data_IF_037143056321
#
_entry.id   IF_037143056321
#
_cell.length_a   1.000
_cell.length_b   1.000
_cell.length_c   1.000
_cell.angle_alpha   90.00
_cell.angle_beta   90.00
_cell.angle_gamma   90.00
#
_symmetry.space_group_name_H-M   'P 1'
#
loop_
_entity.id
_entity.type
_entity.pdbx_description
1 polymer ?
#
# COMPACT_ATOMS: atom_id res chain seq x y z
N UNK A 1 23.23 24.26 -53.84
CA UNK A 1 23.40 23.59 -52.89
C UNK A 1 23.46 23.89 -51.65
N UNK A 2 21.70 23.95 -51.64
CA UNK A 2 21.44 23.82 -50.26
C UNK A 2 21.74 22.88 -49.12
N UNK A 3 22.41 22.37 -48.01
CA UNK A 3 22.31 21.44 -47.15
C UNK A 3 21.74 22.15 -45.83
N UNK A 4 20.48 21.99 -46.13
CA UNK A 4 19.42 22.04 -44.56
C UNK A 4 19.37 20.85 -43.91
N UNK A 5 20.76 20.79 -43.42
CA UNK A 5 20.46 19.53 -42.23
C UNK A 5 19.64 20.18 -41.56
N UNK A 6 18.84 19.44 -41.08
CA UNK A 6 17.45 19.87 -39.59
C UNK A 6 18.55 20.04 -38.11
N UNK A 7 18.13 21.22 -37.47
CA UNK A 7 18.92 21.07 -36.49
C UNK A 7 19.14 19.99 -35.79
N UNK A 8 19.76 19.70 -34.79
CA UNK A 8 19.97 18.21 -33.41
C UNK A 8 18.62 18.59 -32.27
N UNK A 9 17.79 17.55 -32.86
CA UNK A 9 16.93 17.14 -31.37
C UNK A 9 17.31 17.34 -30.46
N UNK A 10 16.72 18.35 -29.73
CA UNK A 10 17.30 18.33 -27.95
C UNK A 10 17.23 17.21 -27.15
N UNK A 11 17.82 16.44 -26.99
CA UNK A 11 18.63 16.12 -25.75
C UNK A 11 17.57 15.10 -24.78
N UNK A 12 16.85 14.74 -25.41
CA UNK A 12 15.80 13.86 -24.36
C UNK A 12 16.12 12.67 -24.83
N UNK A 13 16.98 12.00 -23.85
CA UNK A 13 17.62 10.30 -23.92
C UNK A 13 16.57 9.57 -23.21
N UNK A 14 16.03 8.77 -23.85
CA UNK A 14 14.87 7.89 -23.46
C UNK A 14 15.76 7.18 -22.46
N UNK A 15 15.00 6.60 -21.17
CA UNK A 15 15.31 5.71 -20.16
C UNK A 15 14.72 5.02 -19.47
N UNK A 16 14.83 3.27 -19.50
CA UNK A 16 14.61 2.32 -19.69
C UNK A 16 15.07 2.30 -18.31
N UNK A 17 13.92 2.20 -17.02
CA UNK A 17 14.03 1.59 -15.87
C UNK A 17 13.21 0.22 -15.70
N UNK A 18 13.78 -1.00 -14.58
CA UNK A 18 13.32 -1.90 -14.42
C UNK A 18 12.56 -1.95 -12.98
N UNK A 19 11.76 -2.63 -12.86
CA UNK A 19 10.83 -3.13 -11.60
C UNK A 19 10.42 -4.08 -11.31
N UNK A 20 9.27 -4.16 -11.26
CA UNK A 20 8.27 -5.50 -10.69
C UNK A 20 6.88 -5.28 -11.22
N UNK A 21 6.58 -6.13 -12.14
CA UNK A 21 5.43 -5.63 -12.46
C UNK A 21 3.66 -5.78 -11.65
N UNK A 22 3.69 -4.82 -11.12
CA UNK A 22 2.36 -5.01 -9.48
C UNK A 22 1.20 -5.15 -10.01
N UNK A 23 0.80 -4.51 -11.13
CA UNK A 23 -0.77 -4.79 -11.50
C UNK A 23 -0.84 -4.53 -13.51
N UNK A 24 -0.91 -5.32 -13.91
CA UNK A 24 -1.02 -5.69 -15.21
C UNK A 24 -1.69 -4.86 -16.33
N UNK A 25 -0.55 -4.02 -17.48
CA UNK A 25 -1.24 -3.19 -18.66
C UNK A 25 -0.25 -1.99 -19.23
N UNK A 26 -0.67 -1.46 -19.68
CA UNK A 26 0.38 -0.53 -20.62
C UNK A 26 -0.42 1.08 -20.12
N UNK A 27 0.38 2.25 -19.76
CA UNK A 27 -0.19 3.59 -20.17
C UNK A 27 0.93 4.51 -20.44
N UNK A 28 0.76 5.33 -21.33
CA UNK A 28 1.38 6.49 -21.11
C UNK A 28 0.83 7.69 -21.14
N UNK A 29 1.56 8.72 -20.21
CA UNK A 29 1.02 9.94 -19.84
C UNK A 29 2.21 10.69 -19.17
N UNK A 30 1.92 12.05 -19.13
CA UNK A 30 2.80 12.93 -18.51
C UNK A 30 3.28 12.50 -17.08
N UNK A 31 4.06 11.90 -16.30
CA UNK A 31 4.71 12.12 -15.01
C UNK A 31 3.74 12.76 -13.80
N UNK A 32 3.19 12.65 -12.42
CA UNK A 32 2.91 13.47 -11.62
C UNK A 32 3.91 12.86 -10.62
N UNK A 33 5.24 13.73 -10.08
CA UNK A 33 5.49 13.64 -8.88
C UNK A 33 5.39 13.70 -7.53
N UNK A 34 5.32 12.54 -6.87
CA UNK A 34 5.13 12.98 -6.05
C UNK A 34 5.55 12.68 -4.69
N UNK A 35 6.72 13.95 -4.72
CA UNK A 35 8.46 14.07 -4.11
C UNK A 35 7.89 14.21 -2.39
N UNK A 36 7.53 13.36 -1.99
CA UNK A 36 7.38 13.30 -0.20
C UNK A 36 8.21 13.25 0.46
N UNK A 37 9.60 13.94 -0.05
CA UNK A 37 10.63 14.17 0.50
C UNK A 37 10.63 14.21 1.91
N UNK A 38 10.93 13.21 3.05
CA UNK A 38 11.04 13.59 4.43
C UNK A 38 11.73 14.87 4.70
N UNK A 39 10.95 15.84 5.33
CA UNK A 39 11.12 17.00 5.40
C UNK A 39 12.70 17.25 6.00
N UNK A 40 13.25 18.00 5.88
CA UNK A 40 14.38 18.52 6.52
C UNK A 40 14.00 18.45 7.99
N UNK A 41 14.27 18.09 9.12
CA UNK A 41 13.89 18.28 10.29
C UNK A 41 14.66 18.94 10.48
N UNK A 42 14.43 20.08 11.69
CA UNK A 42 15.54 21.12 12.48
C UNK A 42 15.52 20.74 13.81
N UNK A 43 16.67 20.47 13.84
CA UNK A 43 17.13 20.06 14.78
C UNK A 43 18.12 21.37 15.59
N UNK A 44 17.02 21.11 16.92
CA UNK A 44 17.61 22.59 17.66
C UNK A 44 17.02 22.28 19.10
N UNK A 45 18.13 22.44 19.83
CA UNK A 45 17.71 22.54 21.25
C UNK A 45 16.68 23.47 21.94
N UNK A 46 15.82 23.19 22.53
CA UNK A 46 15.36 24.24 23.41
C UNK A 46 15.40 24.56 24.80
N UNK A 47 15.12 26.01 25.21
CA UNK A 47 15.83 26.50 26.39
C UNK A 47 14.38 26.27 27.28
N UNK A 48 14.46 26.04 28.73
CA UNK A 48 13.99 25.33 29.74
C UNK A 48 12.21 25.66 29.70
N UNK A 49 12.15 27.64 29.60
CA UNK A 49 11.13 28.19 29.85
C UNK A 49 10.71 27.90 28.09
N UNK A 50 11.22 27.60 27.30
CA UNK A 50 10.16 26.72 25.95
C UNK A 50 9.45 25.51 25.64
N UNK A 51 10.11 25.05 26.76
CA UNK A 51 9.64 23.44 26.77
C UNK A 51 8.26 23.15 26.94
N UNK A 52 7.41 23.31 27.30
CA UNK A 52 5.59 23.43 27.38
C UNK A 52 5.34 24.10 25.93
N UNK A 53 5.62 25.21 25.51
CA UNK A 53 5.70 25.95 24.15
C UNK A 53 5.69 24.77 23.27
N UNK A 54 6.84 23.74 23.14
CA UNK A 54 6.86 22.48 22.04
C UNK A 54 6.06 21.87 22.11
N UNK A 55 5.64 21.25 23.79
CA UNK A 55 4.81 20.78 23.94
C UNK A 55 3.28 20.50 23.03
N UNK A 56 2.70 21.61 23.48
CA UNK A 56 1.89 22.10 23.07
C UNK A 56 1.71 22.33 21.34
N UNK A 57 2.84 23.01 20.62
CA UNK A 57 3.02 22.59 19.44
C UNK A 57 2.87 21.43 19.03
N UNK A 58 3.20 20.36 19.71
CA UNK A 58 3.30 18.56 19.52
C UNK A 58 1.89 17.98 19.07
N UNK A 59 1.30 18.76 20.46
CA UNK A 59 -0.16 17.97 20.86
C UNK A 59 -1.38 19.24 19.75
N UNK A 60 -1.16 19.70 19.32
CA UNK A 60 -1.69 21.22 18.34
C UNK A 60 -1.66 20.30 16.88
N UNK A 61 -0.15 19.55 16.41
CA UNK A 61 -0.31 18.80 15.34
C UNK A 61 -0.87 17.61 14.94
N UNK A 62 -0.36 16.72 16.38
CA UNK A 62 -1.70 15.31 16.48
C UNK A 62 -2.58 15.49 16.17
N UNK A 63 -3.45 16.52 16.80
CA UNK A 63 -4.67 16.67 16.27
C UNK A 63 -4.89 17.60 14.55
N UNK A 64 -4.11 18.08 14.55
CA UNK A 64 -4.27 18.09 12.60
C UNK A 64 -3.83 17.16 12.26
N UNK A 65 -3.08 15.84 12.24
CA UNK A 65 -2.82 14.89 11.78
C UNK A 65 -3.91 13.89 11.88
N UNK A 66 -4.53 13.77 13.05
CA UNK A 66 -5.72 13.16 13.31
C UNK A 66 -6.85 13.64 12.32
N UNK A 67 -7.29 14.72 12.56
CA UNK A 67 -8.16 15.71 11.43
C UNK A 67 -8.10 15.28 10.31
N UNK A 68 -7.33 15.37 9.36
CA UNK A 68 -6.59 15.02 8.16
C UNK A 68 -6.92 13.71 7.88
N UNK A 69 -6.40 12.53 8.79
CA UNK A 69 -6.89 11.01 8.42
C UNK A 69 -8.52 11.12 8.58
N UNK A 70 -8.62 11.62 9.56
CA UNK A 70 -10.82 11.33 9.62
C UNK A 70 -11.16 11.83 8.10
N UNK A 71 -10.89 13.08 7.29
CA UNK A 71 -11.30 13.75 6.24
C UNK A 71 -10.79 12.80 5.23
N UNK A 72 -9.81 12.28 4.88
CA UNK A 72 -9.41 10.88 4.19
C UNK A 72 -10.22 9.66 4.28
N UNK A 73 -10.39 9.33 5.76
CA UNK A 73 -11.27 8.32 5.80
C UNK A 73 -12.54 8.40 5.44
N UNK A 74 -13.07 9.46 5.53
CA UNK A 74 -14.52 9.86 5.15
C UNK A 74 -15.05 10.10 3.53
N UNK A 75 -13.33 10.33 3.06
CA UNK A 75 -13.82 10.52 1.40
C UNK A 75 -13.26 9.10 1.20
N UNK A 76 -12.58 7.77 1.63
CA UNK A 76 -12.42 6.75 1.20
C UNK A 76 -13.87 5.99 1.31
N UNK A 77 -14.68 6.48 2.68
CA UNK A 77 -15.99 5.70 2.79
C UNK A 77 -16.71 6.16 1.52
N UNK A 78 -17.63 7.76 1.43
CA UNK A 78 -18.05 8.01 0.29
C UNK A 78 -17.94 7.47 -1.32
N UNK A 79 -16.39 6.98 -1.04
CA UNK A 79 -15.97 6.21 -2.63
C UNK A 79 -16.23 4.88 -2.51
N UNK A 80 -17.15 4.42 -1.79
CA UNK A 80 -16.69 2.68 -1.34
C UNK A 80 -15.27 2.02 -0.98
N UNK A 81 -14.27 2.57 -0.95
CA UNK A 81 -13.39 1.85 -0.74
C UNK A 81 -12.74 1.44 0.85
N UNK A 82 -13.41 0.28 1.16
CA UNK A 82 -13.66 0.16 2.44
C UNK A 82 -11.73 -0.41 2.60
N UNK A 83 -10.54 -1.09 2.11
CA UNK A 83 -9.53 -1.25 2.47
C UNK A 83 -9.33 0.24 3.00
N UNK A 84 -8.78 1.32 1.99
CA UNK A 84 -8.38 2.72 2.91
C UNK A 84 -8.95 3.28 4.04
N UNK A 85 -10.03 2.84 4.12
CA UNK A 85 -10.84 2.75 5.83
C UNK A 85 -10.47 2.42 7.15
N UNK A 86 -9.92 1.54 6.93
CA UNK A 86 -9.52 0.22 7.94
C UNK A 86 -7.85 0.91 8.06
N UNK A 87 -7.16 1.18 6.67
CA UNK A 87 -5.89 1.03 6.88
C UNK A 87 -5.26 2.88 7.88
N UNK A 88 -6.45 3.90 7.30
CA UNK A 88 -6.88 4.83 7.59
C UNK A 88 -7.07 5.04 9.18
N UNK A 89 -7.70 4.57 9.74
CA UNK A 89 -8.04 3.97 10.89
C UNK A 89 -6.93 3.59 12.04
N UNK A 90 -5.97 2.49 11.57
CA UNK A 90 -4.79 2.20 11.96
C UNK A 90 -4.19 3.53 12.19
N UNK A 91 -3.51 4.00 11.18
CA UNK A 91 -3.37 5.33 10.89
C UNK A 91 -3.39 6.42 12.35
N UNK A 92 -4.93 6.58 12.21
CA UNK A 92 -5.33 7.64 13.75
C UNK A 92 -5.20 7.03 14.37
N UNK A 93 -5.24 5.60 14.95
CA UNK A 93 -5.08 4.56 16.30
C UNK A 93 -3.18 5.23 16.55
N UNK A 94 -2.55 4.99 15.63
CA UNK A 94 -1.33 5.03 15.49
C UNK A 94 -0.63 6.59 16.06
N UNK A 95 -1.53 7.51 15.37
CA UNK A 95 -1.02 9.46 15.45
C UNK A 95 -1.41 9.70 17.02
N UNK A 96 -2.60 8.76 17.50
CA UNK A 96 -3.35 9.17 18.97
C UNK A 96 -2.49 7.93 20.16
N UNK A 97 -1.74 7.40 19.07
CA UNK A 97 -0.99 6.53 20.44
C UNK A 97 0.06 6.86 21.33
N UNK A 98 -0.21 6.48 22.45
CA UNK A 98 0.06 6.89 23.84
C UNK A 98 1.83 6.71 24.21
N UNK A 99 2.63 5.51 23.70
CA UNK A 99 3.89 5.00 23.59
C UNK A 99 4.60 6.29 22.53
N UNK A 100 4.55 6.32 20.91
CA UNK A 100 4.98 7.61 20.16
C UNK A 100 4.51 8.96 21.05
N UNK A 101 3.63 9.31 21.86
CA UNK A 101 3.38 10.57 22.40
C UNK A 101 4.25 10.71 23.52
N UNK A 102 4.29 9.78 24.45
CA UNK A 102 4.94 9.73 25.81
C UNK A 102 6.59 10.03 25.57
N UNK A 103 7.08 9.07 24.37
CA UNK A 103 8.63 8.95 23.93
C UNK A 103 8.85 10.27 23.57
N UNK A 104 8.02 11.03 22.12
CA UNK A 104 8.15 12.54 22.15
C UNK A 104 8.11 13.65 23.35
N UNK A 105 6.70 13.72 24.02
CA UNK A 105 7.33 14.38 25.34
C UNK A 105 8.42 14.16 26.39
N UNK A 106 9.08 13.17 26.51
CA UNK A 106 9.84 12.73 26.85
C UNK A 106 11.24 13.74 26.19
N UNK A 107 11.41 13.21 25.18
CA UNK A 107 12.45 13.63 24.37
C UNK A 107 12.53 15.26 24.43
N UNK A 108 11.16 15.88 24.66
CA UNK A 108 11.33 17.29 24.48
C UNK A 108 11.97 17.95 25.79
N UNK A 109 10.92 17.20 27.47
CA UNK A 109 11.38 17.40 28.60
C UNK A 109 12.29 17.03 29.07
N UNK A 110 13.54 15.93 28.38
CA UNK A 110 14.72 15.35 29.22
C UNK A 110 15.40 15.92 28.20
N UNK A 111 15.37 15.59 26.68
CA UNK A 111 16.78 15.69 25.70
C UNK A 111 16.90 16.98 25.60
N UNK A 112 15.67 17.54 25.35
CA UNK A 112 15.88 19.46 25.10
C UNK A 112 15.30 19.44 23.67
N UNK A 113 14.69 18.52 22.72
CA UNK A 113 14.80 18.86 21.64
C UNK A 113 13.46 19.62 21.10
N UNK A 114 13.70 20.56 20.07
CA UNK A 114 12.25 20.87 19.45
C UNK A 114 11.16 19.82 18.87
N UNK A 115 10.01 20.38 18.98
CA UNK A 115 9.08 19.01 18.19
C UNK A 115 9.39 18.37 17.33
N UNK A 116 9.72 18.50 16.15
CA UNK A 116 10.02 18.24 14.98
C UNK A 116 10.88 17.19 14.98
N UNK A 117 12.31 17.49 16.03
CA UNK A 117 13.03 17.07 16.60
C UNK A 117 13.41 15.79 17.10
N UNK A 118 12.22 15.91 18.17
CA UNK A 118 11.62 15.18 19.00
C UNK A 118 10.98 13.60 18.24
N UNK A 119 9.80 14.28 17.48
CA UNK A 119 9.33 13.58 16.56
C UNK A 119 10.35 12.20 15.90
N UNK A 120 10.85 13.02 15.00
CA UNK A 120 12.00 12.18 13.92
C UNK A 120 12.60 11.30 15.02
N UNK A 121 13.08 11.71 16.16
CA UNK A 121 14.12 11.03 16.87
C UNK A 121 13.27 9.45 17.36
N UNK A 122 11.93 9.91 18.19
CA UNK A 122 11.40 8.84 18.27
C UNK A 122 10.83 7.79 17.39
N UNK A 123 10.20 8.51 16.20
CA UNK A 123 10.17 7.64 15.35
C UNK A 123 11.45 6.63 14.62
N UNK A 124 12.17 6.94 14.50
CA UNK A 124 13.66 6.71 14.25
C UNK A 124 13.76 5.61 14.83
N UNK A 125 13.76 5.45 16.20
CA UNK A 125 13.71 4.67 17.57
C UNK A 125 13.33 3.84 17.30
N UNK A 126 11.64 3.54 16.92
CA UNK A 126 10.57 2.60 17.01
C UNK A 126 10.68 2.05 15.75
N UNK A 127 10.77 2.57 14.91
CA UNK A 127 10.96 2.00 13.26
C UNK A 127 12.68 1.27 13.55
N UNK A 128 13.47 1.31 14.01
CA UNK A 128 14.59 1.37 14.52
C UNK A 128 14.50 -0.59 14.87
N UNK A 129 13.70 -0.13 16.28
CA UNK A 129 13.37 -1.25 17.24
C UNK A 129 12.37 -2.46 15.90
N UNK A 130 11.69 -1.85 15.53
CA UNK A 130 10.91 -2.89 14.20
C UNK A 130 11.55 -3.66 13.56
N UNK A 131 12.57 -2.72 13.14
CA UNK A 131 14.04 -3.24 11.74
C UNK A 131 14.27 -3.93 12.61
N UNK A 132 15.35 -3.98 13.74
CA UNK A 132 15.92 -5.31 14.40
C UNK A 132 15.44 -6.37 14.53
N UNK A 133 13.81 -6.84 14.95
CA UNK A 133 13.44 -8.22 14.56
C UNK A 133 13.56 -9.05 13.15
N UNK A 134 13.63 -8.57 12.21
CA UNK A 134 14.33 -9.61 10.73
C UNK A 134 13.22 -10.20 10.41
N UNK A 135 12.01 -9.61 10.52
CA UNK A 135 10.55 -9.73 10.09
C UNK A 135 10.12 -8.89 9.12
N UNK A 136 9.87 -9.79 7.67
CA UNK A 136 9.32 -8.99 6.93
C UNK A 136 8.55 -7.90 7.03
N UNK A 137 7.32 -8.51 8.05
CA UNK A 137 6.45 -7.95 8.41
C UNK A 137 7.04 -6.97 9.46
N UNK A 138 7.33 -6.83 10.52
CA UNK A 138 7.94 -5.72 11.23
C UNK A 138 8.61 -4.62 10.23
N UNK A 139 10.05 -5.17 9.22
CA UNK A 139 9.96 -4.20 8.27
C UNK A 139 8.96 -3.05 7.68
N UNK A 140 7.25 -3.50 7.27
CA UNK A 140 6.80 -3.27 6.72
C UNK A 140 5.80 -2.35 7.71
N UNK A 141 6.09 -2.72 9.29
CA UNK A 141 5.22 -1.83 10.05
C UNK A 141 6.34 -0.85 10.50
N UNK A 142 7.57 -0.95 10.34
CA UNK A 142 8.30 0.05 10.29
C UNK A 142 7.90 1.63 9.31
N UNK A 143 7.74 1.19 8.04
CA UNK A 143 7.31 1.90 7.13
C UNK A 143 5.95 2.71 7.77
N UNK A 144 4.93 2.23 8.23
CA UNK A 144 3.90 2.80 8.90
C UNK A 144 4.17 3.67 10.05
N UNK A 145 4.93 3.45 11.00
CA UNK A 145 5.58 4.40 12.02
C UNK A 145 6.29 5.50 11.35
N UNK A 146 7.09 5.31 10.29
CA UNK A 146 7.78 6.41 9.97
C UNK A 146 6.35 7.43 9.07
N UNK A 147 5.75 6.73 8.32
CA UNK A 147 4.49 7.46 7.61
C UNK A 147 4.18 8.09 8.40
N UNK A 148 3.50 7.74 9.72
CA UNK A 148 2.79 8.41 11.22
C UNK A 148 3.78 9.98 11.38
N UNK A 149 5.74 9.21 11.73
CA UNK A 149 6.31 10.73 11.35
C UNK A 149 6.18 11.50 10.60
N UNK A 150 6.11 11.33 9.39
CA UNK A 150 6.61 12.11 8.66
C UNK A 150 4.58 13.16 8.27
N UNK A 151 3.48 12.21 8.62
CA UNK A 151 2.42 13.25 8.52
C UNK A 151 2.53 14.25 9.69
N UNK A 152 2.85 14.03 11.84
CA UNK A 152 3.09 14.82 12.44
C UNK A 152 4.11 16.02 11.83
N UNK A 153 4.92 15.67 10.98
CA UNK A 153 6.11 16.74 10.85
C UNK A 153 5.41 17.46 9.69
N UNK A 154 5.09 17.29 8.91
CA UNK A 154 4.05 17.63 7.78
C UNK A 154 2.94 19.03 8.65
N UNK A 155 2.61 18.19 9.83
CA UNK A 155 1.56 18.52 10.71
C UNK A 155 2.25 20.42 11.22
N UNK A 156 3.24 19.86 12.02
CA UNK A 156 4.30 20.67 12.83
C UNK A 156 4.92 22.17 11.91
N UNK A 157 5.16 21.51 10.62
CA UNK A 157 5.58 22.72 9.66
C UNK A 157 4.59 23.68 8.64
N UNK A 158 2.76 22.98 9.05
CA UNK A 158 2.47 23.61 8.28
C UNK A 158 2.12 23.38 6.63
N UNK A 159 2.59 22.51 6.46
CA UNK A 159 3.11 21.82 5.32
C UNK A 159 2.60 20.51 4.95
N UNK A 160 0.80 20.43 5.02
CA UNK A 160 -0.14 20.13 4.75
C UNK A 160 0.28 18.43 4.12
N UNK A 161 0.14 17.53 4.41
CA UNK A 161 0.63 16.08 3.80
C UNK A 161 -0.98 15.64 3.53
N UNK A 162 -1.43 16.52 2.51
CA UNK A 162 -2.74 15.61 1.61
C UNK A 162 -2.06 15.97 0.35
N UNK A 163 -1.62 15.08 -0.18
CA UNK A 163 -1.47 14.69 -2.32
C UNK A 163 -3.03 15.04 -2.72
N UNK A 164 -3.25 16.43 -2.61
CA UNK A 164 -4.08 17.01 -3.56
C UNK A 164 -3.12 16.72 -4.93
N UNK A 165 -3.47 15.62 -5.65
CA UNK A 165 -2.97 16.02 -7.04
C UNK A 165 -3.57 17.29 -7.92
N UNK A 166 -2.75 18.05 -8.29
CA UNK A 166 -3.17 19.18 -8.81
C UNK A 166 -4.39 19.18 -9.64
N UNK A 167 -5.82 19.90 -9.10
CA UNK A 167 -6.83 19.68 -9.80
C UNK A 167 -7.20 20.03 -11.16
N UNK A 168 -5.96 20.99 -11.22
CA UNK A 168 -5.87 21.45 -12.64
C UNK A 168 -4.80 20.65 -13.47
N UNK A 169 -4.49 19.04 -12.94
CA UNK A 169 -3.72 18.27 -14.03
C UNK A 169 -4.75 17.35 -14.37
N UNK A 170 -4.10 16.94 -15.87
CA UNK A 170 -5.30 15.84 -16.74
C UNK A 170 -4.19 14.53 -16.28
N UNK A 171 -5.17 13.78 -16.70
CA UNK A 171 -4.75 12.33 -16.76
C UNK A 171 -3.25 12.04 -16.38
N UNK A 172 -2.71 11.04 -15.48
CA UNK A 172 -0.87 11.20 -15.97
C UNK A 172 -0.88 9.51 -15.28
N UNK A 173 0.83 9.61 -14.59
CA UNK A 173 1.56 8.53 -14.27
C UNK A 173 1.96 9.15 -12.62
N UNK A 174 1.04 8.14 -12.07
CA UNK A 174 1.90 8.51 -10.68
C UNK A 174 3.22 8.29 -10.61
N UNK A 175 3.63 8.89 -9.90
CA UNK A 175 5.46 8.39 -9.50
C UNK A 175 5.54 9.04 -7.98
N UNK A 176 6.03 7.71 -6.98
CA UNK A 176 6.18 8.09 -5.69
C UNK A 176 7.68 7.41 -5.23
N UNK A 177 8.37 7.66 -4.23
CA UNK A 177 8.76 6.70 -3.67
C UNK A 177 8.27 5.60 -2.81
N UNK A 178 7.04 5.68 -2.24
CA UNK A 178 6.10 4.45 -1.60
C UNK A 178 4.35 5.41 -2.13
N UNK A 179 3.57 4.53 -2.09
CA UNK A 179 2.60 5.23 -1.41
C UNK A 179 2.03 4.62 -0.16
N UNK A 180 1.33 5.68 0.52
CA UNK A 180 0.64 4.82 1.84
C UNK A 180 -0.67 4.63 0.90
N UNK A 181 -1.49 3.66 1.71
CA UNK A 181 -3.34 3.68 1.75
C UNK A 181 -3.67 5.37 1.78
N UNK A 182 -3.81 5.81 2.34
CA UNK A 182 -4.27 7.18 2.84
C UNK A 182 -4.13 8.22 1.95
N UNK A 183 -2.59 8.05 0.93
CA UNK A 183 -2.54 8.79 0.00
C UNK A 183 -3.21 8.38 -1.31
N UNK A 184 -3.39 6.82 -1.32
CA UNK A 184 -4.16 6.55 -2.65
C UNK A 184 -5.75 6.92 -2.42
N UNK A 185 -6.06 7.05 -1.58
CA UNK A 185 -7.85 7.61 -1.03
C UNK A 185 -8.18 8.69 -2.17
N UNK A 186 -7.46 9.45 -2.39
CA UNK A 186 -7.24 10.40 -4.11
C UNK A 186 -7.52 9.84 -5.29
N UNK A 187 -6.94 9.06 -5.79
CA UNK A 187 -6.63 8.41 -6.78
C UNK A 187 -8.35 7.62 -7.48
N UNK A 188 -8.28 8.67 -8.48
CA UNK A 188 -9.45 7.97 -9.46
C UNK A 188 -9.05 7.02 -10.11
N UNK A 189 -8.95 6.42 -11.35
CA UNK A 189 -8.98 5.80 -12.64
C UNK A 189 -8.78 6.95 -13.83
N UNK A 190 -10.00 8.02 -13.40
CA UNK A 190 -9.94 8.77 -14.50
C UNK A 190 -8.62 10.22 -14.45
N UNK A 191 -8.06 9.78 -13.23
CA UNK A 191 -6.91 10.95 -13.32
C UNK A 191 -5.56 10.10 -13.53
N UNK A 192 -5.60 9.12 -12.22
CA UNK A 192 -4.28 7.92 -12.62
C UNK A 192 -4.20 6.73 -13.63
N UNK A 193 -3.35 6.87 -14.55
CA UNK A 193 -3.47 6.05 -15.99
C UNK A 193 -2.39 5.35 -15.39
N UNK A 194 -1.52 5.09 -14.41
CA UNK A 194 -0.39 4.23 -14.10
C UNK A 194 -0.05 4.68 -12.68
N UNK A 195 0.49 3.38 -12.08
CA UNK A 195 1.49 4.22 -10.60
C UNK A 195 2.90 3.45 -10.94
N UNK A 196 4.09 4.27 -10.47
CA UNK A 196 5.33 3.66 -10.39
C UNK A 196 6.05 4.29 -9.11
N UNK A 197 6.52 3.33 -8.50
CA UNK A 197 7.10 3.49 -7.26
C UNK A 197 8.49 3.02 -7.08
N UNK A 198 9.27 3.78 -6.34
CA UNK A 198 10.79 3.70 -6.27
C UNK A 198 10.80 2.03 -5.09
N UNK A 199 10.18 2.42 -4.21
CA UNK A 199 10.01 0.64 -3.18
C UNK A 199 8.74 0.30 -3.10
N UNK A 200 8.80 -0.93 -2.91
CA UNK A 200 7.69 -2.20 -2.80
C UNK A 200 7.71 -3.04 -3.43
N UNK A 201 7.10 -4.43 -3.30
CA UNK A 201 6.93 -5.98 -3.67
C UNK A 201 5.46 -6.00 -4.45
N UNK A 202 5.82 -7.36 -5.81
CA UNK A 202 3.92 -7.53 -6.04
C UNK A 202 2.83 -7.67 -4.99
N UNK A 203 3.47 -7.80 -3.77
CA UNK A 203 2.46 -7.91 -2.57
C UNK A 203 2.05 -7.01 -1.78
N UNK A 204 3.12 -5.57 -2.38
CA UNK A 204 2.45 -4.15 -1.18
C UNK A 204 1.01 -3.90 -1.48
N UNK A 205 0.72 -3.56 -0.36
CA UNK A 205 -0.34 -2.44 -0.52
C UNK A 205 -0.62 -1.31 -2.02
N UNK A 206 0.51 -1.08 -2.70
CA UNK A 206 0.26 -0.20 -3.66
C UNK A 206 -0.06 -1.38 -4.73
N UNK A 207 0.51 -2.42 -4.51
CA UNK A 207 0.33 -3.15 -6.06
C UNK A 207 -0.98 -3.92 -5.82
N UNK A 208 -1.80 -4.37 -4.61
CA UNK A 208 -2.72 -4.93 -4.38
C UNK A 208 -3.71 -3.91 -4.96
N UNK A 209 -3.91 -2.74 -4.32
CA UNK A 209 -4.81 -1.50 -4.75
C UNK A 209 -4.84 -1.03 -6.39
N UNK A 210 -3.53 -1.47 -6.98
CA UNK A 210 -3.57 -1.01 -8.21
C UNK A 210 -4.48 -2.03 -9.23
N UNK A 211 -4.44 -3.66 -8.32
CA UNK A 211 -5.04 -4.32 -9.34
C UNK A 211 -6.65 -4.31 -9.07
N UNK A 212 -6.78 -4.12 -7.81
CA UNK A 212 -8.00 -3.58 -7.58
C UNK A 212 -8.68 -2.71 -8.26
N UNK A 213 -8.09 -1.50 -8.98
CA UNK A 213 -8.45 -0.81 -9.67
C UNK A 213 -8.33 -0.75 -10.93
N UNK A 214 -7.63 -1.52 -11.55
CA UNK A 214 -7.46 -2.43 -12.87
C UNK A 214 -6.16 -1.08 -13.45
N UNK A 215 -5.58 -0.64 -12.76
CA UNK A 215 -4.54 0.65 -13.17
C UNK A 215 -3.33 0.17 -13.25
N UNK A 216 -2.64 -0.36 -14.24
CA UNK A 216 -1.57 -0.47 -14.35
C UNK A 216 -0.32 -0.28 -13.60
N UNK A 217 0.97 -0.98 -12.86
CA UNK A 217 1.52 -0.34 -11.80
C UNK A 217 2.64 -1.33 -12.21
N UNK A 218 4.13 -0.37 -12.03
CA UNK A 218 5.62 -0.89 -11.76
C UNK A 218 5.80 -0.62 -10.13
N UNK A 219 6.28 -1.43 -9.54
CA UNK A 219 6.91 -1.18 -8.02
C UNK A 219 7.96 -1.92 -7.79
N UNK A 220 8.87 -1.02 -6.67
CA UNK A 220 10.37 -1.12 -6.65
C UNK A 220 11.34 -1.18 -7.72
N UNK A 221 10.96 0.52 -8.38
CA UNK A 221 11.91 0.62 -9.11
C UNK A 221 13.42 1.73 -8.82
N UNK A 222 14.43 1.13 -8.82
CA UNK A 222 15.86 1.76 -8.22
C UNK A 222 16.13 3.31 -8.77
N UNK A 223 16.07 4.14 -7.77
CA UNK A 223 16.17 5.48 -8.68
C UNK A 223 15.41 6.13 -8.96
N UNK A 224 14.30 6.15 -9.05
CA UNK A 224 13.47 6.75 -10.03
C UNK A 224 13.17 7.96 -9.51
N UNK A 225 13.29 8.54 -8.72
CA UNK A 225 12.83 9.80 -7.89
C UNK A 225 13.47 10.32 -8.31
N UNK A 226 14.97 10.05 -9.07
CA UNK A 226 16.43 10.67 -9.01
C UNK A 226 16.36 11.38 -10.92
N UNK A 227 15.68 10.57 -11.38
CA UNK A 227 15.27 9.93 -13.02
C UNK A 227 14.15 11.01 -13.68
N UNK A 228 12.94 10.80 -13.01
CA UNK A 228 11.67 11.66 -13.11
C UNK A 228 11.31 12.58 -12.96
N UNK A 229 10.85 13.61 -13.79
CA UNK A 229 10.90 14.75 -13.11
C UNK A 229 9.14 14.92 -13.42
N UNK A 230 8.32 15.94 -12.24
CA UNK A 230 6.80 16.33 -12.95
C UNK A 230 6.89 16.54 -14.26
N UNK A 231 5.91 16.58 -15.46
CA UNK A 231 5.42 16.55 -16.21
C UNK A 231 6.66 15.57 -17.99
N UNK A 232 7.64 14.78 -17.35
CA UNK A 232 7.68 13.97 -17.98
C UNK A 232 6.82 13.21 -18.58
N UNK A 233 7.48 12.61 -19.86
CA UNK A 233 6.34 11.46 -20.48
C UNK A 233 6.92 9.90 -20.26
N UNK A 234 6.32 9.73 -19.41
CA UNK A 234 6.04 7.53 -18.80
C UNK A 234 5.27 7.30 -19.84
N UNK A 235 6.26 5.77 -19.96
CA UNK A 235 5.60 4.86 -20.49
C UNK A 235 5.81 3.69 -19.42
N UNK A 236 4.60 3.52 -19.05
CA UNK A 236 4.42 2.06 -17.80
C UNK A 236 4.38 0.62 -18.71
N UNK A 237 4.78 -0.23 -18.82
CA UNK A 237 4.12 -1.72 -18.80
C UNK A 237 4.21 -2.28 -17.17
N UNK A 238 2.94 -2.35 -17.22
CA UNK A 238 2.89 -3.11 -15.64
C UNK A 238 2.79 -5.17 -16.14
N UNK A 239 2.76 -5.29 -17.41
CA UNK A 239 2.84 -6.49 -17.61
C UNK A 239 4.66 -6.93 -17.40
N UNK A 240 5.79 -6.25 -17.72
CA UNK A 240 7.07 -6.88 -17.88
C UNK A 240 7.80 -6.01 -16.91
N UNK A 241 7.04 -5.00 -15.88
CA UNK A 241 8.14 -4.31 -15.30
C UNK A 241 8.76 -3.49 -15.49
N UNK A 242 8.47 -2.63 -16.56
CA UNK A 242 9.60 -1.90 -17.10
C UNK A 242 8.81 0.12 -17.26
N UNK A 243 9.46 0.98 -17.08
CA UNK A 243 9.10 2.33 -17.12
C UNK A 243 10.21 2.62 -18.00
N UNK A 244 9.43 3.76 -18.66
CA UNK A 244 10.36 4.00 -19.52
C UNK A 244 10.21 5.54 -19.74
N UNK A 245 11.26 6.52 -19.66
CA UNK A 245 11.08 7.68 -19.25
C UNK A 245 11.47 8.93 -20.30
N UNK A 246 10.51 10.08 -21.04
CA UNK A 246 10.83 10.51 -22.52
C UNK A 246 10.87 9.46 -23.22
N UNK A 247 10.62 8.59 -23.48
CA UNK A 247 10.33 7.78 -24.97
C UNK A 247 10.55 8.89 -26.26
N UNK A 248 11.25 8.31 -27.27
CA UNK A 248 11.10 8.13 -28.33
C UNK A 248 9.53 8.39 -29.04
N UNK A 249 9.19 9.27 -29.90
CA UNK A 249 8.37 9.26 -30.71
C UNK A 249 7.86 7.86 -31.07
N UNK A 250 8.77 6.90 -32.01
CA UNK A 250 8.58 6.12 -32.08
C UNK A 250 7.91 4.79 -31.53
N UNK A 251 8.20 5.00 -30.24
CA UNK A 251 7.93 4.12 -28.89
C UNK A 251 7.03 4.21 -28.08
N UNK A 252 6.63 5.89 -28.17
CA UNK A 252 5.36 6.40 -27.62
C UNK A 252 4.60 5.80 -28.24
N UNK A 253 4.33 5.82 -29.78
CA UNK A 253 3.30 5.52 -30.60
C UNK A 253 3.05 4.02 -30.41
N UNK A 254 4.24 3.16 -30.57
CA UNK A 254 4.37 1.50 -30.09
C UNK A 254 3.42 1.27 -28.75
N UNK A 255 3.98 2.45 -27.77
CA UNK A 255 3.21 2.05 -26.33
C UNK A 255 1.54 2.24 -26.51
N UNK A 256 1.47 3.22 -27.33
CA UNK A 256 0.03 3.55 -27.40
C UNK A 256 -0.69 2.44 -28.29
N UNK A 257 -0.75 2.02 -29.39
CA UNK A 257 -1.09 0.93 -29.63
C UNK A 257 -0.85 -0.72 -28.90
N UNK A 258 -0.22 -0.53 -28.19
CA UNK A 258 0.02 -2.14 -27.04
C UNK A 258 -1.10 -1.78 -26.08
N UNK A 259 -0.92 -0.36 -25.40
CA UNK A 259 -2.24 -0.01 -24.46
C UNK A 259 -4.06 -0.26 -25.25
N UNK A 260 -4.02 -0.26 -26.51
CA UNK A 260 -5.27 -0.45 -27.30
C UNK A 260 -5.37 -1.91 -27.31
N UNK A 261 -4.45 -2.36 -27.82
CA UNK A 261 -4.99 -4.09 -28.00
C UNK A 261 -4.65 -4.61 -26.40
N UNK A 262 -3.93 -4.15 -25.48
CA UNK A 262 -4.81 -4.77 -24.32
C UNK A 262 -5.72 -4.60 -24.00
N UNK A 263 -6.28 -3.04 -23.72
CA UNK A 263 -7.74 -2.75 -24.05
C UNK A 263 -8.30 -3.67 -24.34
N UNK A 264 -8.29 -3.84 -25.16
CA UNK A 264 -9.42 -4.30 -26.65
C UNK A 264 -9.36 -6.20 -25.96
N UNK A 265 -8.12 -6.40 -25.81
CA UNK A 265 -8.22 -8.18 -24.61
C UNK A 265 -9.07 -8.30 -23.55
N UNK A 266 -8.70 -7.15 -22.99
CA UNK A 266 -9.71 -6.96 -21.62
C UNK A 266 -11.28 -6.83 -22.11
N UNK A 267 -11.74 -6.18 -22.93
CA UNK A 267 -13.14 -5.81 -23.15
C UNK A 267 -13.26 -7.46 -23.89
N UNK A 268 -13.13 -8.18 -24.05
CA UNK A 268 -13.09 -9.22 -25.40
C UNK A 268 -12.44 -10.93 -24.45
N UNK A 269 -12.37 -10.47 -23.28
CA UNK A 269 -12.32 -11.84 -22.28
C UNK A 269 -13.04 -11.45 -21.00
N UNK A 270 -13.59 -9.71 -20.68
CA UNK A 270 -15.42 -9.40 -20.00
C UNK A 270 -16.18 -10.32 -20.52
N UNK A 271 -16.38 -10.23 -22.05
CA UNK A 271 -17.33 -10.86 -22.84
C UNK A 271 -17.64 -12.49 -22.38
N UNK A 272 -16.32 -13.18 -21.60
CA UNK A 272 -16.23 -14.06 -21.47
C UNK A 272 -16.44 -14.60 -20.43
N UNK A 273 -16.90 -13.52 -19.46
CA UNK A 273 -17.06 -13.91 -17.91
C UNK A 273 -17.91 -14.78 -17.34
N UNK A 274 -19.30 -14.62 -18.00
CA UNK A 274 -20.50 -15.34 -17.91
C UNK A 274 -20.47 -16.49 -18.58
N UNK A 275 -19.69 -16.69 -18.97
CA UNK A 275 -19.39 -18.37 -19.85
C UNK A 275 -19.13 -18.86 -19.19
N UNK A 276 -19.90 -20.79 -19.27
CA UNK A 276 -19.08 -21.87 -18.16
C UNK A 276 -18.00 -21.95 -18.67
N UNK A 277 -17.23 -22.44 -18.07
CA UNK A 277 -15.74 -22.85 -17.77
C UNK A 277 -15.78 -23.79 -18.19
N UNK A 278 -15.46 -24.68 -19.77
CA UNK A 278 -15.20 -25.77 -20.11
C UNK A 278 -13.93 -26.31 -21.18
N UNK A 279 -13.44 -27.48 -20.77
CA UNK A 279 -12.56 -27.68 -21.89
C UNK A 279 -13.06 -28.26 -23.34
N UNK A 280 -11.89 -28.25 -24.23
CA UNK A 280 -12.58 -28.16 -25.57
C UNK A 280 -13.36 -29.66 -25.69
N UNK A 281 -13.12 -30.49 -24.95
CA UNK A 281 -13.79 -31.73 -24.75
C UNK A 281 -15.19 -31.95 -23.71
N UNK A 282 -15.22 -30.87 -23.25
CA UNK A 282 -16.73 -30.65 -23.02
C UNK A 282 -16.66 -30.65 -20.79
N UNK A 283 -15.57 -31.37 -20.46
CA UNK A 283 -15.30 -31.60 -18.94
C UNK A 283 -15.51 -29.90 -18.90
N UNK A 284 -16.38 -29.53 -17.17
CA UNK A 284 -16.71 -28.30 -16.65
C UNK A 284 -15.49 -27.91 -15.41
N UNK A 285 -15.01 -27.07 -15.58
CA UNK A 285 -14.31 -26.44 -14.63
C UNK A 285 -14.34 -25.37 -13.78
N UNK A 286 -14.33 -25.21 -12.67
CA UNK A 286 -15.07 -24.09 -11.77
C UNK A 286 -13.76 -23.58 -11.52
N UNK A 287 -13.56 -21.99 -11.57
CA UNK A 287 -12.57 -21.73 -11.48
C UNK A 287 -12.92 -20.54 -10.63
N UNK A 288 -11.75 -20.61 -9.50
CA UNK A 288 -12.60 -19.83 -8.06
C UNK A 288 -11.25 -18.62 -7.64
N UNK A 289 -11.89 -17.67 -6.85
CA UNK A 289 -11.09 -16.82 -7.01
C UNK A 289 -9.72 -17.03 -5.45
N UNK A 290 -8.92 -16.97 -5.26
CA UNK A 290 -7.87 -16.86 -3.69
C UNK A 290 -8.30 -15.49 -3.05
N UNK A 291 -8.40 -14.95 -2.22
CA UNK A 291 -8.52 -14.13 -1.42
C UNK A 291 -8.02 -13.90 -0.21
N UNK A 292 -7.59 -12.82 -0.02
CA UNK A 292 -6.79 -12.40 1.58
C UNK A 292 -8.05 -11.49 2.32
N UNK A 293 -8.63 -10.34 1.64
CA UNK A 293 -8.96 -9.39 2.16
C UNK A 293 -10.92 -9.41 1.85
N UNK A 294 -11.73 -9.57 2.95
CA UNK A 294 -12.94 -9.28 2.15
C UNK A 294 -13.24 -8.69 0.98
N UNK A 295 -13.21 -7.48 0.92
CA UNK A 295 -13.54 -6.93 -0.46
C UNK A 295 -13.31 -7.50 -1.93
N UNK A 296 -12.04 -8.26 -1.90
CA UNK A 296 -11.69 -8.60 -2.99
C UNK A 296 -12.73 -9.98 -3.18
N UNK A 297 -13.41 -10.61 -2.33
CA UNK A 297 -14.92 -11.42 -2.75
C UNK A 297 -15.37 -10.65 -3.63
N UNK A 298 -16.45 -9.29 -3.50
CA UNK A 298 -16.74 -8.55 -4.70
C UNK A 298 -16.43 -8.69 -6.02
N UNK A 299 -15.14 -8.17 -5.89
CA UNK A 299 -13.92 -7.88 -7.46
C UNK A 299 -14.10 -9.13 -7.39
N UNK A 300 -13.84 -10.42 -7.33
CA UNK A 300 -13.99 -11.68 -7.78
C UNK A 300 -14.71 -12.01 -8.35
N UNK A 301 -15.85 -11.70 -7.82
CA UNK A 301 -17.53 -12.40 -8.79
C UNK A 301 -17.53 -11.07 -9.96
N UNK A 302 -17.04 -9.85 -9.46
CA UNK A 302 -17.51 -9.00 -11.31
C UNK A 302 -16.23 -9.75 -11.63
N UNK A 303 -15.49 -10.20 -11.92
CA UNK A 303 -14.85 -10.84 -12.77
C UNK A 303 -14.97 -12.31 -13.02
N UNK A 304 -15.71 -13.06 -12.46
CA UNK A 304 -16.66 -14.20 -13.33
C UNK A 304 -16.42 -15.01 -12.44
N UNK A 305 -15.61 -15.28 -11.15
CA UNK A 305 -15.21 -16.13 -10.18
C UNK A 305 -16.37 -17.11 -9.76
N UNK A 306 -16.62 -18.41 -9.65
CA UNK A 306 -17.34 -19.36 -9.32
C UNK A 306 -17.45 -19.23 -8.07
N UNK A 307 -17.42 -18.47 -6.88
CA UNK A 307 -16.58 -18.44 -6.07
C UNK A 307 -15.35 -18.23 -4.93
N UNK A 308 -15.50 -18.70 -3.98
CA UNK A 308 -13.80 -18.66 -3.50
C UNK A 308 -13.06 -19.63 -2.88
N UNK A 309 -12.00 -20.13 -3.79
CA UNK A 309 -11.11 -21.24 -3.56
C UNK A 309 -10.35 -21.26 -2.19
N UNK A 310 -9.94 -20.17 -1.68
CA UNK A 310 -8.72 -19.92 -0.95
C UNK A 310 -9.00 -18.56 -0.37
N UNK A 311 -9.50 -18.37 0.99
CA UNK A 311 -9.77 -17.28 2.11
C UNK A 311 -8.76 -17.47 2.89
N UNK A 312 -7.46 -16.46 2.89
CA UNK A 312 -6.37 -16.25 3.66
C UNK A 312 -7.08 -15.78 4.49
N UNK A 313 -7.20 -16.11 6.21
CA UNK A 313 -7.61 -15.85 7.49
C UNK A 313 -6.23 -15.02 8.10
N UNK A 314 -5.26 -15.05 7.58
CA UNK A 314 -3.84 -14.52 8.32
C UNK A 314 -4.38 -12.85 8.60
N UNK A 315 -4.73 -12.11 7.63
CA UNK A 315 -5.34 -10.83 8.02
C UNK A 315 -5.83 -10.65 9.17
N UNK A 316 -6.67 -11.57 9.65
CA UNK A 316 -7.04 -10.99 11.12
C UNK A 316 -6.38 -11.47 12.46
N UNK A 317 -5.22 -12.33 11.97
CA UNK A 317 -3.84 -11.52 13.58
C UNK A 317 -3.30 -10.77 13.06
N UNK A 318 -2.93 -10.52 11.51
CA UNK A 318 -1.62 -9.45 11.85
C UNK A 318 -2.31 -8.31 12.57
N UNK A 319 -1.22 -7.33 12.80
CA UNK A 319 -1.24 -6.38 13.79
C UNK A 319 -2.11 -6.11 15.32
N UNK A 320 -2.13 -7.47 15.90
CA UNK A 320 -2.90 -7.50 17.04
C UNK A 320 -2.04 -7.94 17.76
N UNK A 321 -2.46 -7.56 19.44
CA UNK A 321 -1.58 -7.96 20.77
C UNK A 321 -2.07 -9.41 21.24
N UNK A 322 -3.47 -9.26 20.63
CA UNK A 322 -4.16 -10.44 21.27
C UNK A 322 -5.11 -11.32 20.12
N UNK A 323 -5.05 -12.55 19.86
CA UNK A 323 -5.88 -13.31 18.55
C UNK A 323 -6.90 -12.63 18.76
N UNK A 324 -7.75 -12.31 17.45
CA UNK A 324 -9.36 -12.14 16.79
C UNK A 324 -10.25 -12.71 17.87
N UNK A 325 -11.20 -12.52 18.52
CA UNK A 325 -12.37 -13.14 19.11
C UNK A 325 -13.31 -14.34 18.28
N UNK A 326 -14.08 -14.56 18.87
CA UNK A 326 -14.87 -15.59 17.92
C UNK A 326 -15.86 -14.67 17.26
N UNK A 327 -16.12 -13.51 17.99
CA UNK A 327 -17.30 -12.59 17.13
C UNK A 327 -16.59 -11.54 15.92
N UNK A 328 -16.01 -11.51 16.27
CA UNK A 328 -14.67 -11.05 15.11
C UNK A 328 -14.45 -12.23 13.81
N UNK A 329 -14.13 -13.35 14.12
CA UNK A 329 -14.19 -14.05 13.24
C UNK A 329 -15.70 -14.23 12.25
N UNK A 330 -16.53 -14.33 13.43
CA UNK A 330 -17.88 -14.65 12.84
C UNK A 330 -18.69 -13.65 11.83
N UNK A 331 -18.43 -12.35 12.17
CA UNK A 331 -18.59 -11.32 11.31
C UNK A 331 -18.09 -11.36 10.22
N UNK A 332 -16.69 -11.39 10.01
CA UNK A 332 -15.84 -11.01 9.07
C UNK A 332 -16.08 -12.39 8.23
N UNK A 333 -16.06 -13.38 8.53
CA UNK A 333 -17.09 -14.88 7.91
C UNK A 333 -17.90 -14.56 6.76
N UNK A 334 -18.70 -14.04 8.23
CA UNK A 334 -20.43 -14.00 7.43
C UNK A 334 -20.25 -12.68 6.64
N UNK A 335 -19.87 -12.08 6.57
CA UNK A 335 -19.73 -10.92 5.40
C UNK A 335 -19.29 -11.55 4.22
N UNK A 336 -18.17 -12.32 3.89
CA UNK A 336 -17.63 -12.94 2.87
C UNK A 336 -18.65 -13.93 2.43
N UNK A 337 -19.04 -14.92 3.00
CA UNK A 337 -20.38 -15.56 2.62
C UNK A 337 -21.25 -15.25 1.86
N UNK A 338 -22.00 -14.18 2.78
CA UNK A 338 -23.14 -13.40 2.66
C UNK A 338 -22.85 -13.18 0.74
N UNK A 339 -21.64 -12.57 0.61
CA UNK A 339 -21.65 -11.82 -0.38
C UNK A 339 -21.11 -12.25 -1.29
N UNK A 340 -20.91 -13.58 -1.05
CA UNK A 340 -20.59 -15.09 -2.00
C UNK A 340 -21.82 -15.79 -2.64
N UNK A 341 -23.00 -15.79 -1.47
CA UNK A 341 -23.94 -16.63 -1.99
C UNK A 341 -24.14 -16.63 -3.15
N UNK A 342 -24.73 -17.82 -3.96
CA UNK A 342 -25.01 -19.03 -3.64
C UNK A 342 -23.71 -19.29 -3.77
N UNK A 343 -22.56 -19.03 -4.42
CA UNK A 343 -21.34 -19.53 -4.50
C UNK A 343 -20.60 -19.87 -3.31
N UNK A 344 -19.35 -21.46 -3.33
CA UNK A 344 -18.91 -21.83 -2.24
C UNK A 344 -17.97 -20.75 -1.87
N UNK A 345 -17.32 -20.88 -0.13
CA UNK A 345 -16.04 -19.99 -0.19
C UNK A 345 -15.41 -20.74 0.48
N UNK A 346 -14.00 -21.36 0.45
CA UNK A 346 -13.04 -21.99 1.08
C UNK A 346 -12.41 -21.00 1.87
N UNK A 347 -12.80 -21.65 3.71
CA UNK A 347 -12.20 -20.41 4.39
C UNK A 347 -10.83 -21.69 4.47
N UNK A 348 -9.78 -21.02 4.92
CA UNK A 348 -8.21 -21.70 5.62
C UNK A 348 -8.67 -21.21 6.53
N UNK A 349 -8.39 -21.99 7.64
CA UNK A 349 -7.70 -21.41 9.36
C UNK A 349 -6.46 -20.80 8.92
N UNK A 350 -5.74 -20.58 10.15
CA UNK A 350 -4.67 -19.61 10.28
C UNK A 350 -3.55 -20.32 9.94
N UNK A 351 -3.18 -19.92 8.53
CA UNK A 351 -1.56 -20.27 8.40
C UNK A 351 -0.35 -19.53 8.72
N UNK A 352 -0.38 -19.07 10.32
CA UNK A 352 0.86 -18.46 10.32
C UNK A 352 1.85 -19.30 11.86
N UNK A 353 3.30 -18.58 11.72
CA UNK A 353 4.11 -19.22 11.94
C UNK A 353 4.42 -18.62 13.84
N UNK A 354 5.07 -19.62 14.71
CA UNK A 354 5.34 -18.83 15.87
C UNK A 354 6.28 -17.76 15.60
N UNK A 355 6.78 -17.14 14.70
CA UNK A 355 7.53 -15.97 14.35
C UNK A 355 6.16 -14.76 14.23
N UNK A 356 5.28 -15.09 13.29
CA UNK A 356 4.61 -13.65 13.63
C UNK A 356 3.48 -13.67 14.73
N UNK A 357 3.73 -14.45 15.73
CA UNK A 357 3.21 -14.58 17.21
C UNK A 357 4.29 -14.13 18.44
N UNK A 358 5.62 -14.07 18.40
CA UNK A 358 6.05 -14.46 19.10
C UNK A 358 6.28 -13.52 20.57
N UNK A 359 5.57 -12.63 20.04
CA UNK A 359 5.62 -11.00 21.32
C UNK A 359 4.40 -11.41 22.09
N UNK A 360 3.35 -12.27 22.06
CA UNK A 360 2.15 -12.56 22.60
C UNK A 360 2.61 -13.79 23.29
N UNK A 361 3.07 -14.73 22.71
CA UNK A 361 3.25 -16.36 23.30
C UNK A 361 4.51 -16.37 24.04
N UNK A 362 5.65 -15.68 23.58
CA UNK A 362 7.20 -16.28 24.34
C UNK A 362 7.70 -17.04 23.96
N UNK A 363 7.46 -17.68 22.30
CA UNK A 363 8.08 -18.46 21.61
C UNK A 363 9.13 -18.55 21.77
N UNK A 364 10.31 -19.85 21.45
CA UNK A 364 11.62 -19.61 21.16
C UNK A 364 11.47 -18.97 19.39
N UNK A 365 12.68 -17.90 19.45
CA UNK A 365 12.60 -17.55 18.22
C UNK A 365 13.29 -18.96 17.36
N UNK A 366 12.85 -19.38 16.14
CA UNK A 366 12.98 -20.79 15.63
C UNK A 366 14.27 -20.68 14.41
N UNK A 367 15.12 -21.26 14.26
CA UNK A 367 16.11 -21.36 12.94
C UNK A 367 15.76 -21.24 12.05
N UNK A 368 14.40 -22.25 11.41
CA UNK A 368 14.14 -22.23 10.13
C UNK A 368 12.47 -21.90 10.92
N UNK A 369 11.77 -21.06 10.30
CA UNK A 369 10.28 -20.77 10.58
C UNK A 369 9.46 -21.55 9.55
N UNK A 370 10.25 -21.35 8.31
CA UNK A 370 9.31 -22.48 7.54
C UNK A 370 9.17 -24.16 7.70
N UNK A 371 10.19 -24.65 8.93
CA UNK A 371 9.80 -25.78 9.41
C UNK A 371 9.22 -25.93 10.21
N UNK A 372 9.23 -24.68 11.46
CA UNK A 372 8.84 -24.82 12.27
C UNK A 372 7.47 -25.13 13.01
N UNK A 373 7.08 -24.47 14.20
CA UNK A 373 5.47 -24.58 14.75
C UNK A 373 5.17 -23.38 13.80
N UNK A 374 4.05 -23.99 12.74
CA UNK A 374 3.49 -23.05 12.26
C UNK A 374 1.92 -23.81 11.85
N UNK A 375 0.96 -23.14 10.97
CA UNK A 375 -0.26 -23.58 10.79
C UNK A 375 -1.22 -24.65 11.33
N UNK A 376 -1.44 -25.58 10.79
CA UNK A 376 -1.75 -26.34 11.66
C UNK A 376 -1.21 -26.98 13.13
N UNK A 377 -0.12 -27.25 12.93
CA UNK A 377 1.21 -27.41 13.95
C UNK A 377 0.50 -26.53 15.65
N UNK A 378 1.05 -25.18 15.10
CA UNK A 378 0.38 -24.45 16.22
C UNK A 378 -0.68 -24.20 16.36
N UNK A 379 -2.01 -24.68 15.49
CA UNK A 379 -2.97 -24.76 15.78
C UNK A 379 -3.13 -26.13 16.80
N UNK A 380 -2.35 -26.88 16.58
CA UNK A 380 -2.62 -28.38 17.60
C UNK A 380 -2.27 -28.10 18.80
N UNK A 381 -1.24 -27.14 18.98
CA UNK A 381 -0.50 -26.78 19.84
C UNK A 381 -1.26 -25.84 21.10
N UNK A 382 -1.87 -25.14 20.46
CA UNK A 382 -2.41 -23.99 21.29
C UNK A 382 -4.06 -24.41 20.62
N UNK A 383 -5.09 -25.49 21.06
CA UNK A 383 -6.17 -25.54 20.71
C UNK A 383 -7.27 -24.26 21.24
N UNK A 384 -6.90 -23.70 21.50
CA UNK A 384 -8.05 -22.46 22.75
C UNK A 384 -8.16 -21.59 21.09
N UNK A 385 -6.85 -21.25 20.72
CA UNK A 385 -7.31 -20.46 19.30
C UNK A 385 -7.80 -20.67 18.20
N UNK A 386 -7.21 -22.52 17.98
CA UNK A 386 -8.24 -22.91 16.91
C UNK A 386 -9.09 -23.00 16.95
N UNK A 387 -9.94 -23.76 18.51
CA UNK A 387 -11.03 -23.41 18.72
C UNK A 387 -12.36 -22.11 18.60
N UNK A 388 -10.98 -21.26 19.11
CA UNK A 388 -11.80 -19.89 18.75
C UNK A 388 -12.27 -19.43 17.13
N UNK A 389 -11.20 -20.17 16.70
CA UNK A 389 -11.47 -19.78 15.17
C UNK A 389 -12.70 -20.75 13.96
N UNK A 390 -12.51 -22.42 15.04
CA UNK A 390 -13.42 -22.97 14.01
C UNK A 390 -15.33 -23.14 14.60
N UNK A 391 -15.35 -22.15 15.90
CA UNK A 391 -16.51 -21.67 16.54
C UNK A 391 -16.73 -20.53 15.41
#
# INVERSE_FOLDING_TARGET
MNDKSPPPESGLRSVVLEGIGGSAGYAIAPAVVVDVRRHGVVRRHVPKHAVEDEIARFKEAVEVAARQLRVAEQRARDRAIRIETSILQAYQLMVEDEMLRDEVERKIRIDRFCAEWAVSAAVEEIAEQLRRGGDPYLSERSHDVEFVGDRLIGALTGKGSVLALPENRGPGVLVARDLSPAETVGLTRDRVLAIVTEVGTRTSHTAILARALEIPAVVGVPGLLGRVGNGDVVAVDGVHGKVIVNPFPSLATEFQERARRYQDAVRERQKLRDRPVATRCGVCIDVRANIELPFEAEIALSQGARGIGLYRTEFLYVERTEPPSEEEHFETYRGVVQAVAPLPVTLRTFDIGGDKFVSAMQLPPDLNPALGLRAVRLALARPEIFLTQLR
#
